data_IF_676208735745
#
_entry.id   IF_676208735745
#
_cell.length_a   1.000
_cell.length_b   1.000
_cell.length_c   1.000
_cell.angle_alpha   90.00
_cell.angle_beta   90.00
_cell.angle_gamma   90.00
#
_symmetry.space_group_name_H-M   'P 1'
#
loop_
_entity.id
_entity.type
_entity.pdbx_description
1 polymer ?
#
# COMPACT_ATOMS: atom_id res chain seq x y z
N UNK A 1 -8.21 6.30 19.76
CA UNK A 1 -9.39 6.22 20.12
C UNK A 1 -9.79 8.03 19.99
N UNK A 2 -10.62 8.04 18.38
CA UNK A 2 -10.55 9.21 18.25
C UNK A 2 -11.78 9.68 18.90
N UNK A 3 -11.68 10.63 19.80
CA UNK A 3 -12.59 11.20 20.49
C UNK A 3 -13.68 12.36 19.85
N UNK A 4 -14.57 12.02 18.48
CA UNK A 4 -15.42 13.67 18.20
C UNK A 4 -15.62 13.95 18.60
N UNK A 5 -15.83 15.52 19.38
CA UNK A 5 -16.56 16.25 20.13
C UNK A 5 -17.33 16.34 19.50
N UNK A 6 -18.91 16.30 19.39
CA UNK A 6 -20.18 16.66 18.79
C UNK A 6 -20.58 17.89 19.45
N UNK A 7 -20.42 18.98 19.38
CA UNK A 7 -21.12 19.69 19.96
C UNK A 7 -22.69 20.33 19.21
N UNK A 8 -22.99 20.25 18.47
CA UNK A 8 -24.56 20.39 17.79
C UNK A 8 -24.85 19.83 16.59
N UNK A 9 -24.38 18.78 15.65
CA UNK A 9 -25.02 18.00 15.10
C UNK A 9 -23.66 17.72 14.09
N UNK A 10 -22.46 18.95 14.23
CA UNK A 10 -22.09 19.43 13.30
C UNK A 10 -20.62 18.34 13.88
N UNK A 11 -19.95 17.69 12.79
CA UNK A 11 -18.22 16.89 12.96
C UNK A 11 -17.57 17.94 13.22
N UNK A 12 -16.77 18.09 14.29
CA UNK A 12 -15.66 19.37 14.13
C UNK A 12 -14.83 17.99 14.80
N UNK A 13 -13.13 18.66 13.99
CA UNK A 13 -11.87 17.76 14.77
C UNK A 13 -11.36 19.31 15.18
N UNK A 14 -10.21 18.47 16.44
CA UNK A 14 -9.43 18.96 17.52
C UNK A 14 -8.58 19.45 16.29
N UNK A 15 -7.73 21.01 16.36
CA UNK A 15 -6.27 21.12 15.73
C UNK A 15 -5.24 20.25 16.68
N UNK A 16 -5.39 20.00 17.48
CA UNK A 16 -4.20 18.52 18.51
C UNK A 16 -4.60 17.51 17.47
N UNK A 17 -6.19 16.95 17.02
CA UNK A 17 -6.50 15.82 16.29
C UNK A 17 -5.24 16.29 14.83
N UNK A 18 -5.82 17.31 14.61
CA UNK A 18 -5.11 17.34 13.06
C UNK A 18 -2.96 17.35 12.95
N UNK A 19 -2.69 18.27 14.09
CA UNK A 19 -1.01 17.86 14.65
C UNK A 19 -0.54 16.79 14.55
N UNK A 20 -1.61 15.55 15.12
CA UNK A 20 -1.11 13.97 15.31
C UNK A 20 -1.44 13.90 14.19
N UNK A 21 -2.06 13.66 12.99
CA UNK A 21 -2.60 13.57 11.63
C UNK A 21 -1.43 13.78 10.68
N UNK A 22 -0.87 15.30 10.33
CA UNK A 22 0.31 15.49 10.32
C UNK A 22 1.50 15.64 10.76
N UNK A 23 1.40 14.75 12.09
CA UNK A 23 3.01 14.68 12.49
C UNK A 23 3.81 15.93 12.92
N UNK A 24 2.71 17.22 12.78
CA UNK A 24 3.38 17.95 13.33
C UNK A 24 3.40 18.77 14.86
N UNK A 25 4.05 19.67 14.70
CA UNK A 25 3.63 20.67 16.60
C UNK A 25 2.38 21.45 16.34
N UNK A 26 1.72 21.06 17.21
CA UNK A 26 0.47 21.95 17.50
C UNK A 26 0.82 23.61 17.26
N UNK A 27 1.48 23.79 17.88
CA UNK A 27 1.94 25.15 17.58
C UNK A 27 2.05 25.63 15.87
N UNK A 28 2.33 25.09 15.46
CA UNK A 28 2.69 25.37 13.85
C UNK A 28 1.04 24.95 13.20
N UNK A 29 0.35 24.05 13.55
CA UNK A 29 -0.86 23.89 13.26
C UNK A 29 -1.78 25.38 13.70
N UNK A 30 -1.77 25.66 14.62
CA UNK A 30 -2.38 26.98 15.40
C UNK A 30 -1.78 28.75 14.28
N UNK A 31 -0.42 28.27 14.04
CA UNK A 31 -0.08 29.45 13.16
C UNK A 31 -0.42 29.53 11.63
N UNK A 32 -0.66 28.18 11.54
CA UNK A 32 -1.36 28.24 10.20
C UNK A 32 -2.78 29.03 9.87
N UNK A 33 -3.76 27.81 10.96
CA UNK A 33 -5.24 28.66 11.02
C UNK A 33 -5.04 29.70 11.24
N UNK A 34 -4.42 30.55 12.08
CA UNK A 34 -4.34 31.44 12.04
C UNK A 34 -4.32 32.51 10.73
N UNK A 35 -3.14 33.03 9.97
CA UNK A 35 -2.18 33.05 9.00
C UNK A 35 -3.89 32.54 7.66
N UNK A 36 -4.21 31.58 7.87
CA UNK A 36 -5.33 31.42 6.65
C UNK A 36 -6.45 32.33 7.01
N UNK A 37 -6.86 32.18 8.23
CA UNK A 37 -8.07 33.21 8.49
C UNK A 37 -7.75 34.67 8.07
N UNK A 38 -6.55 35.63 8.94
CA UNK A 38 -6.08 36.14 8.05
C UNK A 38 -5.95 36.21 6.33
N UNK A 39 -5.83 35.81 5.36
CA UNK A 39 -5.94 35.71 4.41
C UNK A 39 -7.68 35.71 3.99
N UNK A 40 -8.49 35.01 5.09
CA UNK A 40 -9.61 35.04 4.40
C UNK A 40 -10.10 33.53 4.04
N UNK A 41 -8.82 32.89 3.41
CA UNK A 41 -9.08 30.93 3.22
C UNK A 41 -10.30 30.38 3.95
N UNK A 42 -10.36 30.37 5.33
CA UNK A 42 -10.38 29.91 6.41
C UNK A 42 -11.59 31.00 7.09
N UNK A 43 -12.54 30.70 7.71
CA UNK A 43 -12.86 31.42 8.96
C UNK A 43 -12.59 30.83 10.43
N UNK A 44 -12.30 31.85 11.26
CA UNK A 44 -11.25 31.80 12.53
C UNK A 44 -12.61 30.37 13.31
N UNK A 45 -11.78 29.53 13.11
CA UNK A 45 -12.33 28.60 13.91
C UNK A 45 -12.40 28.74 15.46
N UNK A 46 -13.59 28.63 16.23
CA UNK A 46 -13.77 28.74 17.52
C UNK A 46 -12.52 28.01 18.20
N UNK A 47 -12.01 28.09 19.84
CA UNK A 47 -10.52 27.69 20.56
C UNK A 47 -11.45 27.51 21.94
N UNK A 48 -11.15 26.44 22.16
CA UNK A 48 -11.68 26.20 23.62
C UNK A 48 -9.89 25.75 24.79
N UNK A 49 -10.16 25.89 25.98
CA UNK A 49 -8.90 25.95 26.50
C UNK A 49 -9.10 24.97 27.26
N UNK A 50 -7.97 23.96 27.14
CA UNK A 50 -7.47 22.52 27.33
C UNK A 50 -6.62 22.27 28.13
N UNK A 51 -6.72 21.55 28.89
CA UNK A 51 -5.80 21.46 30.31
C UNK A 51 -4.32 20.84 29.38
N UNK A 52 -3.29 21.27 29.73
CA UNK A 52 -2.06 20.00 29.01
C UNK A 52 -1.21 19.29 30.04
N UNK A 53 -1.13 18.40 29.88
CA UNK A 53 -0.45 17.52 30.96
C UNK A 53 1.43 17.56 30.96
N UNK A 54 1.57 17.94 29.57
CA UNK A 54 3.16 17.80 29.10
C UNK A 54 3.72 19.11 29.90
N UNK A 55 4.88 19.26 30.02
CA UNK A 55 5.92 20.59 30.57
C UNK A 55 5.89 21.83 29.66
N UNK A 56 5.10 22.78 30.43
CA UNK A 56 4.52 24.12 29.82
C UNK A 56 3.45 24.57 30.01
N UNK A 57 2.78 25.35 29.93
CA UNK A 57 1.60 26.20 30.48
C UNK A 57 0.30 25.13 30.59
N UNK A 58 -0.48 25.14 32.31
CA UNK A 58 -1.31 24.26 32.31
C UNK A 58 -2.52 24.40 31.56
N UNK A 59 -2.71 25.19 30.60
CA UNK A 59 -4.33 25.27 29.61
C UNK A 59 -3.75 25.84 28.01
N UNK A 60 -4.04 24.97 27.15
CA UNK A 60 -3.34 25.26 25.88
C UNK A 60 -4.69 25.35 25.25
N UNK A 61 -5.19 26.83 24.56
CA UNK A 61 -5.81 26.96 23.18
C UNK A 61 -5.78 25.97 22.25
N UNK A 62 -6.98 25.17 22.28
CA UNK A 62 -7.75 24.29 20.82
C UNK A 62 -8.04 24.54 20.21
N UNK A 63 -8.46 25.07 18.65
CA UNK A 63 -9.60 25.44 17.82
C UNK A 63 -9.91 23.69 17.17
N UNK A 64 -11.33 24.44 17.57
CA UNK A 64 -12.06 23.44 16.82
C UNK A 64 -12.80 23.59 15.64
N UNK A 65 -12.28 23.00 14.74
CA UNK A 65 -12.39 23.16 12.97
C UNK A 65 -13.19 21.99 12.27
N UNK A 66 -13.72 22.91 11.60
CA UNK A 66 -15.03 22.08 10.55
C UNK A 66 -14.21 21.55 9.27
N UNK A 67 -15.20 20.60 8.77
CA UNK A 67 -14.70 19.71 7.88
C UNK A 67 -13.95 20.51 6.59
N UNK A 68 -14.20 21.57 6.22
CA UNK A 68 -13.97 21.79 4.94
C UNK A 68 -12.51 22.52 5.66
N UNK A 69 -13.12 23.32 6.43
CA UNK A 69 -11.37 24.31 6.65
C UNK A 69 -10.01 23.37 7.08
N UNK A 70 -10.75 22.22 7.73
CA UNK A 70 -9.36 20.87 8.01
C UNK A 70 -9.08 20.09 6.45
N UNK A 71 -9.50 20.15 5.79
CA UNK A 71 -8.82 20.11 4.16
C UNK A 71 -8.07 21.22 3.55
N UNK A 72 -8.42 22.56 4.07
CA UNK A 72 -7.28 23.48 3.74
C UNK A 72 -6.11 23.45 4.70
N UNK A 73 -6.25 23.74 5.64
CA UNK A 73 -5.23 23.63 6.67
C UNK A 73 -4.43 22.50 6.48
N UNK A 74 -4.99 21.15 5.88
CA UNK A 74 -4.20 20.08 5.69
C UNK A 74 -3.22 20.57 4.33
N UNK A 75 -4.19 20.47 3.45
CA UNK A 75 -3.31 20.81 2.15
C UNK A 75 -2.33 21.97 2.15
N UNK A 76 -2.62 22.98 3.32
CA UNK A 76 -1.01 23.94 3.00
C UNK A 76 0.05 22.91 4.41
N UNK A 77 -0.24 22.29 5.18
CA UNK A 77 0.73 21.95 5.76
C UNK A 77 1.47 20.35 5.32
N UNK A 78 0.97 19.69 4.46
CA UNK A 78 1.01 18.71 3.51
C UNK A 78 1.66 19.48 2.30
N UNK A 79 2.40 20.07 1.51
CA UNK A 79 2.52 20.27 0.22
C UNK A 79 3.07 18.86 -0.66
N UNK A 80 3.52 17.68 -0.01
CA UNK A 80 3.78 16.72 -0.88
C UNK A 80 2.04 15.56 -1.26
N UNK A 81 1.67 16.28 -0.30
CA UNK A 81 -0.14 15.51 0.20
C UNK A 81 -0.35 16.38 -1.64
N UNK A 82 -0.66 17.42 -1.55
CA UNK A 82 -1.16 18.55 -2.53
C UNK A 82 -0.41 17.79 -4.11
N UNK A 83 1.32 17.41 -3.99
CA UNK A 83 1.55 17.68 -4.83
C UNK A 83 1.14 15.73 -5.77
N UNK A 84 1.45 14.87 -4.90
CA UNK A 84 0.36 13.69 -5.36
C UNK A 84 -0.56 13.95 -6.22
N UNK A 85 -1.54 14.96 -5.65
CA UNK A 85 -3.01 14.96 -6.21
C UNK A 85 -2.56 15.41 -7.59
N UNK A 86 -1.91 16.74 -7.55
CA UNK A 86 -1.71 17.30 -8.94
C UNK A 86 -1.31 16.12 -9.87
N UNK A 87 0.37 15.52 -9.54
CA UNK A 87 0.76 14.42 -10.18
C UNK A 87 -0.34 13.37 -10.62
N UNK A 88 -1.68 13.18 -9.94
CA UNK A 88 -2.48 11.68 -10.45
C UNK A 88 -3.69 12.80 -11.34
N UNK A 89 -3.78 13.89 -11.14
CA UNK A 89 -4.86 14.73 -11.87
C UNK A 89 -3.86 14.72 -13.14
N UNK A 90 -2.60 15.21 -13.45
CA UNK A 90 -2.18 15.00 -14.57
C UNK A 90 -1.64 13.73 -15.63
N UNK A 91 -1.41 12.58 -14.74
CA UNK A 91 -1.46 11.59 -15.24
C UNK A 91 -2.86 11.20 -15.59
N UNK A 92 -4.28 11.13 -15.50
CA UNK A 92 -5.12 10.97 -15.57
C UNK A 92 -5.56 12.45 -16.99
N UNK A 93 -5.29 13.32 -16.87
CA UNK A 93 -5.62 13.93 -17.73
C UNK A 93 -4.64 13.59 -19.07
N UNK A 94 -3.65 12.75 -19.10
CA UNK A 94 -2.39 12.71 -20.20
C UNK A 94 -3.11 11.27 -20.41
N UNK A 95 -3.48 10.72 -19.94
CA UNK A 95 -4.61 9.07 -20.33
C UNK A 95 -5.83 9.85 -20.74
N UNK A 96 -6.32 10.70 -20.70
CA UNK A 96 -7.87 11.12 -21.13
C UNK A 96 -7.77 12.23 -22.30
N UNK A 97 -6.60 12.79 -22.30
CA UNK A 97 -6.19 13.74 -23.79
C UNK A 97 -5.83 13.18 -25.32
N UNK A 98 -6.06 11.50 -25.02
CA UNK A 98 -6.08 10.26 -26.23
C UNK A 98 -4.67 10.74 -27.72
N UNK A 99 -4.95 10.15 -28.14
CA UNK A 99 -3.70 10.88 -29.38
C UNK A 99 -4.21 11.95 -29.92
N UNK A 100 -3.25 13.18 -30.09
CA UNK A 100 -3.51 14.70 -30.63
C UNK A 100 -4.56 14.38 -31.85
N UNK A 101 -5.65 15.05 -31.55
CA UNK A 101 -6.50 15.02 -32.67
C UNK A 101 -5.91 16.70 -33.32
N UNK A 102 -5.44 15.69 -35.02
CA UNK A 102 -5.45 16.95 -35.71
C UNK A 102 -5.85 17.92 -35.93
N UNK A 103 -5.34 18.90 -36.71
CA UNK A 103 -6.06 20.44 -36.50
C UNK A 103 -7.10 20.58 -37.79
N UNK A 104 -8.19 20.80 -37.16
CA UNK A 104 -9.34 20.30 -38.25
C UNK A 104 -9.52 21.71 -39.34
N UNK A 105 -8.60 22.51 -39.19
CA UNK A 105 -8.43 23.75 -39.78
C UNK A 105 -7.78 23.59 -40.87
N UNK A 106 -6.97 22.88 -41.58
CA UNK A 106 -6.62 22.82 -42.48
C UNK A 106 -6.48 21.27 -42.83
N UNK A 107 -7.74 20.78 -43.67
CA UNK A 107 -8.39 19.71 -44.02
C UNK A 107 -6.98 18.77 -45.22
N UNK A 108 -6.06 19.17 -45.77
CA UNK A 108 -5.13 19.12 -46.19
C UNK A 108 -4.21 18.05 -44.89
N UNK A 109 -3.38 19.02 -44.17
CA UNK A 109 -2.99 18.89 -43.28
C UNK A 109 -3.45 17.55 -41.89
N UNK A 110 -4.55 17.56 -42.27
CA UNK A 110 -5.57 16.74 -41.11
C UNK A 110 -5.37 15.41 -42.05
N UNK A 111 -5.71 14.91 -43.42
CA UNK A 111 -5.67 14.19 -44.64
C UNK A 111 -3.93 13.48 -44.60
N UNK A 112 -2.72 14.38 -44.45
CA UNK A 112 -1.95 13.73 -44.32
C UNK A 112 -1.60 12.61 -42.96
N UNK A 113 -1.73 13.47 -41.87
CA UNK A 113 -1.77 12.81 -40.75
C UNK A 113 -2.26 11.54 -40.74
N UNK A 114 -3.69 11.30 -41.36
CA UNK A 114 -4.20 10.30 -41.20
C UNK A 114 -4.26 8.90 -41.58
N UNK A 115 -3.78 9.58 -42.94
CA UNK A 115 -2.54 8.30 -43.70
C UNK A 115 -1.78 7.71 -43.57
N UNK A 116 -0.82 8.97 -42.52
CA UNK A 116 0.37 8.32 -41.66
C UNK A 116 0.22 7.59 -40.99
N UNK A 117 -0.88 7.69 -40.35
CA UNK A 117 -1.11 6.84 -39.16
C UNK A 117 -1.55 5.72 -39.41
N UNK A 118 -2.86 5.86 -40.71
CA UNK A 118 -2.82 4.35 -41.25
C UNK A 118 -1.68 3.14 -41.62
N UNK A 119 -0.84 4.36 -42.09
CA UNK A 119 0.88 3.53 -42.73
C UNK A 119 1.20 2.72 -41.44
N UNK A 120 1.43 3.14 -40.47
CA UNK A 120 1.84 3.25 -38.90
C UNK A 120 0.74 1.56 -38.38
N UNK A 121 -0.37 2.07 -38.48
CA UNK A 121 -1.58 0.70 -37.98
C UNK A 121 -0.79 -0.07 -38.94
N UNK A 122 -0.66 -0.29 -40.35
CA UNK A 122 -0.60 -1.32 -40.87
C UNK A 122 0.63 -2.56 -40.94
N UNK A 123 1.81 -0.72 -40.20
CA UNK A 123 3.22 -1.61 -40.16
C UNK A 123 2.91 -2.73 -39.18
N UNK A 124 2.16 -2.30 -38.08
CA UNK A 124 2.12 -3.10 -36.71
C UNK A 124 1.31 -4.35 -36.74
N UNK A 125 0.37 -4.46 -37.56
CA UNK A 125 -0.47 -5.10 -38.15
C UNK A 125 0.56 -6.48 -38.98
N UNK A 126 0.81 -6.00 -39.43
CA UNK A 126 2.05 -7.03 -40.52
C UNK A 126 3.14 -7.35 -39.83
N UNK A 127 3.22 -6.95 -39.15
CA UNK A 127 4.52 -7.31 -37.70
C UNK A 127 3.94 -8.40 -36.87
N UNK A 128 2.54 -8.22 -36.51
CA UNK A 128 1.69 -8.74 -35.35
C UNK A 128 1.54 -10.16 -35.81
N UNK A 129 1.30 -10.22 -37.10
CA UNK A 129 0.51 -11.26 -38.21
C UNK A 129 1.69 -12.29 -38.29
N UNK A 130 3.53 -11.72 -38.37
CA UNK A 130 4.37 -12.71 -38.21
C UNK A 130 4.69 -12.54 -36.43
N UNK A 131 4.22 -13.89 -35.60
CA UNK A 131 5.07 -13.46 -35.08
C UNK A 131 6.57 -13.87 -34.99
N UNK A 132 7.74 -13.70 -34.79
CA UNK A 132 9.11 -13.82 -34.94
C UNK A 132 8.96 -15.19 -34.24
N UNK A 133 9.71 -16.50 -34.87
CA UNK A 133 9.55 -17.35 -34.44
C UNK A 133 10.24 -17.45 -33.15
N UNK A 134 9.68 -18.06 -32.13
CA UNK A 134 9.95 -17.94 -30.48
C UNK A 134 11.71 -17.82 -30.38
N UNK A 135 12.37 -17.44 -30.02
CA UNK A 135 13.67 -17.73 -29.59
C UNK A 135 13.09 -18.38 -28.15
N UNK A 136 13.66 -19.57 -28.22
CA UNK A 136 13.50 -19.92 -27.06
C UNK A 136 14.73 -19.92 -26.49
N UNK A 137 14.16 -19.33 -25.19
CA UNK A 137 14.94 -19.24 -24.28
C UNK A 137 15.75 -20.50 -23.18
N UNK A 138 16.39 -21.09 -24.46
CA UNK A 138 16.85 -22.60 -23.68
C UNK A 138 18.49 -22.10 -23.80
N UNK A 139 18.55 -21.38 -22.62
CA UNK A 139 19.46 -21.99 -21.65
C UNK A 139 19.99 -21.24 -20.28
N UNK A 140 18.59 -21.46 -19.18
CA UNK A 140 19.12 -21.53 -17.77
C UNK A 140 20.14 -22.57 -17.63
N UNK A 141 21.21 -22.07 -17.92
CA UNK A 141 22.49 -22.34 -17.29
C UNK A 141 22.61 -22.17 -16.07
N UNK A 142 22.11 -22.75 -14.83
CA UNK A 142 22.15 -22.31 -13.65
C UNK A 142 23.63 -22.74 -13.46
N UNK A 143 24.76 -21.87 -13.38
CA UNK A 143 25.73 -22.52 -12.75
C UNK A 143 25.48 -22.59 -11.21
N UNK A 144 25.29 -23.68 -10.86
CA UNK A 144 25.28 -23.72 -9.50
C UNK A 144 26.78 -23.74 -8.65
N UNK A 145 27.55 -22.82 -8.33
CA UNK A 145 28.74 -23.13 -7.27
C UNK A 145 28.52 -24.36 -6.41
N UNK A 146 29.67 -25.34 -6.82
CA UNK A 146 29.67 -26.78 -6.68
C UNK A 146 30.04 -26.86 -4.95
N UNK A 147 29.65 -26.18 -3.57
CA UNK A 147 29.41 -25.80 -2.70
C UNK A 147 28.53 -26.18 -2.12
N UNK A 148 27.30 -26.52 -2.84
CA UNK A 148 26.05 -27.43 -2.36
C UNK A 148 25.51 -28.85 -2.93
N UNK A 149 26.83 -29.36 -3.52
CA UNK A 149 26.52 -30.97 -3.61
C UNK A 149 27.14 -32.03 -2.73
N UNK A 150 27.17 -31.74 -1.60
CA UNK A 150 27.46 -32.51 -0.99
C UNK A 150 26.47 -32.96 0.61
N UNK A 151 25.02 -33.27 0.04
CA UNK A 151 24.48 -34.21 1.31
C UNK A 151 23.39 -34.86 0.29
N UNK A 152 23.49 -36.04 -0.88
CA UNK A 152 22.19 -37.49 -0.57
C UNK A 152 22.99 -38.40 -0.48
N UNK A 153 24.21 -38.64 -0.65
CA UNK A 153 24.77 -40.63 -0.88
C UNK A 153 24.97 -40.93 0.73
N UNK A 154 24.25 -40.20 2.14
CA UNK A 154 24.63 -40.73 3.40
C UNK A 154 22.99 -40.91 3.86
N UNK A 155 22.16 -41.08 3.07
CA UNK A 155 20.59 -41.11 3.47
C UNK A 155 20.39 -42.49 3.06
N UNK A 156 20.60 -43.16 2.10
CA UNK A 156 20.12 -44.21 1.26
C UNK A 156 21.54 -45.42 2.45
N UNK A 157 22.21 -45.25 3.21
CA UNK A 157 22.65 -46.70 3.76
C UNK A 157 22.00 -47.18 5.24
N UNK A 158 21.31 -46.40 5.66
CA UNK A 158 20.61 -46.70 7.24
C UNK A 158 19.39 -47.35 7.03
N UNK A 159 18.75 -47.51 5.81
CA UNK A 159 17.44 -48.55 5.68
C UNK A 159 17.57 -49.82 5.35
N UNK A 160 19.08 -50.28 5.66
CA UNK A 160 19.46 -51.59 5.01
C UNK A 160 20.42 -52.26 6.14
N UNK A 161 19.24 -52.38 7.45
CA UNK A 161 20.02 -53.75 8.56
C UNK A 161 18.98 -53.71 9.56
N UNK A 162 17.37 -53.56 9.17
CA UNK A 162 16.80 -54.21 10.27
C UNK A 162 15.70 -55.19 9.96
N UNK A 163 15.94 -56.25 8.65
CA UNK A 163 15.18 -57.13 8.22
C UNK A 163 16.20 -58.61 8.37
N UNK A 164 16.21 -59.03 9.49
CA UNK A 164 16.30 -60.42 10.21
C UNK A 164 16.12 -60.27 11.46
N UNK A 165 15.18 -60.93 12.18
CA UNK A 165 14.93 -61.94 13.04
C UNK A 165 13.62 -62.39 13.08
N UNK A 166 13.39 -63.99 13.61
CA UNK A 166 12.46 -64.45 12.74
C UNK A 166 10.92 -64.67 14.15
N UNK A 167 10.17 -65.25 12.79
CA UNK A 167 8.69 -65.32 13.56
C UNK A 167 8.75 -66.95 13.77
N UNK A 168 8.17 -67.14 14.87
CA UNK A 168 7.34 -68.61 14.83
C UNK A 168 6.52 -68.29 16.65
N UNK A 169 5.46 -67.94 16.19
CA UNK A 169 3.97 -68.28 16.95
C UNK A 169 3.60 -69.21 17.88
N UNK A 170 2.72 -69.04 18.78
CA UNK A 170 1.28 -69.86 19.39
C UNK A 170 1.27 -70.59 20.87
N UNK A 171 0.31 -69.89 21.53
CA UNK A 171 0.08 -70.33 22.39
C UNK A 171 0.16 -70.76 23.93
N UNK A 172 -0.95 -70.38 24.54
CA UNK A 172 -1.21 -70.94 26.02
C UNK A 172 -0.17 -69.84 27.50
N UNK A 173 -1.07 -68.79 28.08
CA UNK A 173 -0.94 -69.32 29.62
C UNK A 173 -1.42 -67.88 29.99
N UNK A 174 -2.65 -67.52 30.08
CA UNK A 174 -3.58 -67.76 31.61
C UNK A 174 -3.02 -67.20 32.40
N UNK A 175 -3.86 -66.00 32.91
CA UNK A 175 -4.67 -65.69 34.41
C UNK A 175 -3.20 -64.52 34.90
N UNK A 176 -4.49 -64.12 35.70
CA UNK A 176 -4.22 -63.13 36.86
C UNK A 176 -4.29 -61.54 36.83
N UNK A 177 -5.14 -61.00 36.43
CA UNK A 177 -5.74 -60.69 38.28
C UNK A 177 -5.32 -59.58 38.40
N UNK A 178 -6.07 -58.35 38.45
CA UNK A 178 -6.02 -57.41 40.04
C UNK A 178 -5.34 -56.47 39.96
N UNK A 179 -5.22 -55.18 40.35
CA UNK A 179 -5.42 -54.22 41.36
C UNK A 179 -5.23 -52.71 40.71
N UNK A 180 -5.80 -51.87 41.55
CA UNK A 180 -5.65 -50.17 41.97
C UNK A 180 -5.10 -48.99 40.82
N UNK A 181 -5.58 -48.14 41.42
CA UNK A 181 -6.29 -47.06 41.88
C UNK A 181 -6.48 -45.71 40.74
N UNK A 182 -7.79 -45.54 40.59
CA UNK A 182 -7.94 -44.28 40.95
C UNK A 182 -6.99 -43.08 41.78
N UNK A 183 -7.30 -41.94 41.16
CA UNK A 183 -7.21 -40.78 41.57
C UNK A 183 -5.68 -40.21 42.28
N UNK A 184 -5.72 -38.95 41.96
CA UNK A 184 -6.36 -38.04 42.03
C UNK A 184 -6.29 -36.79 40.86
#
# INVERSE_FOLDING_TARGET
MAELMTISGRVTITSREIATLVELRHDNVKRTIESLAAKGAITLPQSEEVSNDGPGPKTIAVYLVGKRDSYVIVAQLSPEFTARLVDRWQELEAQAAGPALPNFSDPVAAARAWADQVEANRAIELAARHPRPSVSSANRTTTIPAAWQISNHMRQSARMRLSCAPTRNKHKAAQNSAAACHQK
#
